data_IF_361118484023
#
_entry.id   IF_361118484023
#
_cell.length_a   1.000
_cell.length_b   1.000
_cell.length_c   1.000
_cell.angle_alpha   90.00
_cell.angle_beta   90.00
_cell.angle_gamma   90.00
#
_symmetry.space_group_name_H-M   'P 1'
#
loop_
_entity.id
_entity.type
_entity.pdbx_description
1 polymer ?
#
# COMPACT_ATOMS: atom_id res chain seq x y z
N UNK A 1 3.10 16.52 13.23
CA UNK A 1 2.71 14.67 13.39
C UNK A 1 1.50 15.45 14.47
N UNK A 2 -0.05 14.89 14.53
CA UNK A 2 -1.13 15.40 15.40
C UNK A 2 -1.01 13.48 15.58
N UNK A 3 -1.36 13.58 17.26
CA UNK A 3 -1.87 12.39 18.16
C UNK A 3 -3.14 12.55 19.11
N UNK A 4 -4.16 11.69 18.46
CA UNK A 4 -5.57 12.14 19.31
C UNK A 4 -5.65 11.23 20.42
N UNK A 5 -5.03 9.81 19.80
CA UNK A 5 -4.89 8.60 21.10
C UNK A 5 -3.56 7.70 21.23
N UNK A 6 -3.11 7.25 22.06
CA UNK A 6 -2.24 6.50 21.96
C UNK A 6 -2.58 5.85 23.14
N UNK A 7 -2.96 4.31 22.81
CA UNK A 7 -3.44 3.43 23.66
C UNK A 7 -1.92 1.92 23.61
N UNK A 8 -1.60 1.23 24.77
CA UNK A 8 -0.62 0.81 24.59
C UNK A 8 -0.82 -0.72 25.98
N UNK A 9 -0.94 -1.51 25.19
CA UNK A 9 -0.95 -3.09 25.83
C UNK A 9 0.32 -3.58 26.28
N UNK A 10 0.46 -4.17 27.58
CA UNK A 10 1.57 -4.94 27.90
C UNK A 10 1.50 -5.72 28.23
N UNK A 11 2.11 -7.57 27.82
CA UNK A 11 1.82 -8.77 28.54
C UNK A 11 2.69 -8.80 29.56
N UNK A 12 1.52 -9.30 30.39
CA UNK A 12 1.41 -9.63 31.51
C UNK A 12 2.21 -10.59 32.08
N UNK A 13 2.62 -11.87 30.98
CA UNK A 13 3.84 -13.18 31.06
C UNK A 13 5.25 -12.81 30.92
N UNK A 14 5.63 -11.24 30.24
CA UNK A 14 6.56 -10.81 30.06
C UNK A 14 7.06 -10.18 31.34
N UNK A 15 6.21 -9.14 31.74
CA UNK A 15 6.70 -8.22 33.05
C UNK A 15 6.92 -9.77 33.69
N UNK A 16 6.32 -10.82 34.08
CA UNK A 16 6.78 -11.22 34.73
C UNK A 16 7.87 -12.08 34.86
N UNK A 17 9.00 -11.95 33.63
CA UNK A 17 9.72 -12.30 33.26
C UNK A 17 11.20 -10.98 33.22
N UNK A 18 10.92 -10.40 34.30
CA UNK A 18 11.22 -9.05 33.99
C UNK A 18 12.03 -8.31 33.04
N UNK A 19 11.12 -8.45 32.01
CA UNK A 19 11.17 -7.84 30.16
C UNK A 19 9.79 -7.41 30.09
N UNK A 20 10.33 -5.48 29.88
CA UNK A 20 9.17 -4.99 29.60
C UNK A 20 9.03 -5.12 27.98
N UNK A 21 8.05 -5.62 27.44
CA UNK A 21 7.39 -5.13 25.90
C UNK A 21 6.57 -4.77 25.92
N UNK A 22 5.52 -4.21 24.91
CA UNK A 22 4.79 -3.44 24.75
C UNK A 22 4.00 -4.91 23.53
N UNK A 23 3.07 -5.26 23.96
CA UNK A 23 2.17 -6.27 23.23
C UNK A 23 1.66 -5.88 22.04
N UNK A 24 0.70 -4.76 22.55
CA UNK A 24 -0.26 -3.53 21.08
C UNK A 24 -0.03 -2.49 21.29
N UNK A 25 0.35 -1.52 20.21
CA UNK A 25 0.55 0.05 20.48
C UNK A 25 -0.59 0.02 19.11
N UNK A 26 -1.77 0.89 20.02
CA UNK A 26 -2.76 1.61 19.33
C UNK A 26 -2.86 2.72 18.76
N UNK A 27 -3.05 3.80 17.97
CA UNK A 27 -3.03 5.00 17.65
C UNK A 27 -4.00 5.08 16.89
N UNK A 28 -4.67 6.31 17.46
CA UNK A 28 -6.27 6.72 16.88
C UNK A 28 -5.70 8.48 16.34
N UNK A 29 -6.00 8.69 15.02
CA UNK A 29 -6.26 9.60 14.74
C UNK A 29 -4.84 10.64 14.22
N UNK A 30 -4.21 9.72 13.45
CA UNK A 30 -3.05 10.27 13.03
C UNK A 30 -2.63 11.21 12.11
N UNK A 31 -2.25 12.26 11.58
CA UNK A 31 -1.98 12.89 10.33
C UNK A 31 -0.44 13.07 10.01
N UNK A 32 -0.22 11.99 8.92
CA UNK A 32 1.00 12.04 8.53
C UNK A 32 1.71 12.98 7.25
N UNK A 33 2.62 13.93 7.20
CA UNK A 33 2.72 14.83 5.84
C UNK A 33 4.28 13.86 5.41
N UNK A 34 4.14 13.44 4.23
CA UNK A 34 5.85 12.84 3.50
C UNK A 34 6.03 13.47 2.58
N UNK A 35 7.11 14.22 2.25
CA UNK A 35 7.54 14.56 0.83
C UNK A 35 8.69 13.95 0.50
N UNK A 36 8.21 13.03 -1.14
CA UNK A 36 9.54 11.91 -1.51
C UNK A 36 10.11 12.45 -2.10
N UNK A 37 11.42 13.08 -2.10
CA UNK A 37 12.20 13.87 -2.93
C UNK A 37 12.55 12.58 -4.09
N UNK A 38 13.13 12.93 -5.47
CA UNK A 38 13.64 12.12 -6.73
C UNK A 38 14.41 11.45 -6.13
N UNK A 39 14.27 9.78 -6.39
CA UNK A 39 14.88 8.64 -6.04
C UNK A 39 16.05 8.74 -6.67
N UNK A 40 17.80 8.93 -6.19
CA UNK A 40 18.87 9.05 -6.49
C UNK A 40 19.30 7.42 -6.44
N UNK A 41 19.69 7.07 -7.34
CA UNK A 41 19.79 5.35 -7.51
C UNK A 41 21.50 4.99 -6.62
N UNK A 42 20.71 5.00 -5.30
CA UNK A 42 21.40 4.16 -4.22
C UNK A 42 21.99 2.32 -4.41
N UNK A 43 23.35 2.39 -5.19
CA UNK A 43 24.07 1.43 -4.81
C UNK A 43 23.93 -0.16 -3.82
N UNK A 44 22.87 0.18 -3.38
CA UNK A 44 22.60 -1.21 -1.96
C UNK A 44 21.44 -2.06 -2.45
N UNK A 45 21.48 -3.13 -1.43
CA UNK A 45 19.98 -3.75 -0.92
C UNK A 45 19.24 -2.73 -0.87
N UNK A 46 17.81 -3.14 -1.84
CA UNK A 46 16.90 -1.87 -1.78
C UNK A 46 16.32 -2.25 -0.33
N UNK A 47 15.84 -3.48 0.69
CA UNK A 47 15.43 -3.38 1.95
C UNK A 47 16.76 -3.84 2.93
N UNK A 48 18.11 -3.80 2.72
CA UNK A 48 19.00 -4.22 3.69
C UNK A 48 18.45 -4.11 4.94
N UNK A 49 18.74 -4.87 6.37
CA UNK A 49 18.27 -4.75 7.65
C UNK A 49 16.97 -4.25 7.90
N UNK A 50 16.25 -4.38 6.85
CA UNK A 50 14.82 -4.11 7.20
C UNK A 50 14.27 -5.25 8.22
N UNK A 51 14.46 -6.12 8.08
CA UNK A 51 14.18 -7.08 9.10
C UNK A 51 14.91 -7.28 10.68
N UNK A 52 16.38 -7.03 10.58
CA UNK A 52 17.35 -6.82 11.72
C UNK A 52 16.45 -5.34 12.53
N UNK A 53 16.34 -4.60 11.49
CA UNK A 53 15.45 -3.16 12.34
C UNK A 53 14.23 -3.51 13.03
N UNK A 54 13.52 -4.62 12.42
CA UNK A 54 11.96 -4.88 13.22
C UNK A 54 11.89 -5.93 14.12
N UNK A 55 13.02 -6.46 13.94
CA UNK A 55 13.72 -7.50 15.63
C UNK A 55 14.05 -7.01 16.75
N UNK A 56 14.70 -5.21 16.51
CA UNK A 56 15.02 -4.47 17.32
C UNK A 56 13.60 -3.60 18.22
N UNK A 57 12.71 -3.64 17.30
CA UNK A 57 11.16 -2.99 17.67
C UNK A 57 10.66 -3.56 19.07
N UNK A 58 10.48 -3.09 20.44
CA UNK A 58 10.23 -3.87 20.90
C UNK A 58 8.35 -3.84 21.17
N UNK A 59 8.01 -3.84 20.66
CA UNK A 59 6.51 -4.01 19.95
C UNK A 59 6.08 -4.80 18.99
N UNK A 60 5.16 -5.80 19.46
CA UNK A 60 4.56 -6.72 18.84
C UNK A 60 3.45 -6.76 17.86
N UNK A 61 2.70 -5.87 18.10
CA UNK A 61 1.27 -5.05 16.93
C UNK A 61 1.41 -3.47 17.19
N UNK A 62 1.61 -3.37 15.53
CA UNK A 62 1.15 -1.91 16.02
C UNK A 62 -0.01 -1.92 14.77
N UNK A 63 -1.59 -1.07 15.72
CA UNK A 63 -2.88 -0.80 15.15
C UNK A 63 -2.63 0.64 15.09
N UNK A 64 -3.04 1.05 13.65
CA UNK A 64 -3.52 2.59 14.00
C UNK A 64 -4.68 2.79 13.31
N UNK A 65 -5.34 3.57 13.79
CA UNK A 65 -7.14 3.87 13.05
C UNK A 65 -6.77 5.20 13.14
N UNK A 66 -7.81 5.17 11.91
CA UNK A 66 -8.19 6.85 11.00
C UNK A 66 -7.02 7.49 10.92
N UNK A 67 -6.22 6.92 10.16
CA UNK A 67 -4.68 7.48 9.65
C UNK A 67 -4.91 7.93 8.67
N UNK A 68 -4.39 9.60 8.41
CA UNK A 68 -4.32 9.91 7.06
C UNK A 68 -2.81 10.53 6.39
N UNK A 69 -2.65 9.86 5.93
CA UNK A 69 -1.17 10.14 5.00
C UNK A 69 -1.07 10.93 3.92
N UNK A 70 -0.63 12.12 3.53
CA UNK A 70 -0.33 13.18 2.91
C UNK A 70 1.20 13.11 2.40
N UNK A 71 0.95 12.53 1.18
CA UNK A 71 2.24 12.02 0.27
C UNK A 71 2.67 13.04 -0.85
N UNK A 72 3.68 13.24 -0.93
CA UNK A 72 3.74 14.67 -2.12
C UNK A 72 4.81 14.00 -2.78
N UNK A 73 4.74 13.79 -4.15
CA UNK A 73 6.01 13.24 -4.73
C UNK A 73 6.15 14.72 -5.53
N UNK A 74 7.50 14.47 -5.99
CA UNK A 74 8.35 15.51 -6.71
C UNK A 74 8.47 15.23 -7.75
N UNK A 75 8.20 14.19 -8.29
CA UNK A 75 8.28 13.93 -9.88
C UNK A 75 8.09 12.68 -10.22
N UNK A 76 6.67 12.43 -10.97
CA UNK A 76 5.96 13.71 -11.23
C UNK A 76 5.17 13.45 -10.08
N UNK A 77 4.92 15.63 -10.23
CA UNK A 77 4.14 16.16 -9.48
C UNK A 77 2.95 15.59 -9.07
N UNK A 78 2.75 14.60 -7.57
CA UNK A 78 1.29 14.43 -7.69
C UNK A 78 1.63 14.30 -6.58
N UNK A 79 0.02 14.71 -5.89
CA UNK A 79 -0.42 14.74 -4.16
C UNK A 79 -1.29 13.43 -4.15
N UNK A 80 -1.09 12.61 -3.05
CA UNK A 80 -1.76 11.21 -3.05
C UNK A 80 -1.98 11.10 -1.16
N UNK A 81 -3.24 11.58 -1.27
CA UNK A 81 -3.67 11.44 -0.33
C UNK A 81 -4.42 10.16 0.17
N UNK A 82 -3.92 9.85 1.32
CA UNK A 82 -4.77 8.52 2.04
C UNK A 82 -5.71 8.69 3.27
N UNK A 83 -7.06 8.80 3.04
CA UNK A 83 -7.98 9.02 4.25
C UNK A 83 -8.32 7.88 5.22
N UNK A 84 -8.88 7.61 6.20
CA UNK A 84 -9.38 6.97 7.00
C UNK A 84 -8.82 5.33 6.91
N UNK A 85 -7.64 5.25 6.98
CA UNK A 85 -6.77 4.28 6.62
C UNK A 85 -7.00 3.24 8.31
N UNK A 86 -7.47 2.22 8.26
CA UNK A 86 -6.92 1.23 9.35
C UNK A 86 -5.80 0.62 8.56
N UNK A 87 -4.79 0.60 10.08
CA UNK A 87 -3.24 -0.18 9.40
C UNK A 87 -2.87 -0.90 10.20
N UNK A 88 -2.59 -2.51 10.40
CA UNK A 88 -2.51 -3.14 11.18
C UNK A 88 -0.94 -3.72 10.89
N UNK A 89 0.11 -3.47 11.84
CA UNK A 89 1.23 -4.15 11.10
C UNK A 89 1.78 -4.84 12.63
N UNK A 90 2.01 -6.29 12.27
CA UNK A 90 2.60 -7.57 13.36
C UNK A 90 3.69 -8.03 12.87
N UNK A 91 4.74 -7.74 13.84
CA UNK A 91 5.63 -8.38 13.93
C UNK A 91 5.57 -9.90 14.51
N UNK A 92 6.20 -11.00 13.65
CA UNK A 92 6.32 -11.96 13.58
C UNK A 92 7.84 -12.34 13.78
N UNK A 93 8.29 -13.90 14.37
CA UNK A 93 9.19 -14.48 14.31
C UNK A 93 10.57 -14.06 13.58
N UNK A 94 10.23 -13.92 12.70
CA UNK A 94 11.30 -14.13 11.48
C UNK A 94 10.77 -13.02 10.28
N UNK A 95 9.79 -11.85 10.70
CA UNK A 95 9.42 -11.20 9.63
C UNK A 95 8.21 -10.54 10.11
N UNK A 96 6.98 -10.04 9.26
CA UNK A 96 5.80 -8.93 9.51
C UNK A 96 4.52 -9.23 9.07
N UNK A 97 3.42 -8.68 9.34
CA UNK A 97 2.15 -8.68 8.24
C UNK A 97 2.03 -7.36 8.34
N UNK A 98 1.03 -6.95 7.39
CA UNK A 98 0.54 -5.91 7.23
C UNK A 98 -0.59 -6.21 6.73
N UNK A 99 -1.89 -5.52 7.15
CA UNK A 99 -3.31 -5.40 6.59
C UNK A 99 -3.86 -3.78 6.64
N UNK A 100 -4.32 -3.19 5.41
CA UNK A 100 -4.86 -2.36 5.54
C UNK A 100 -6.54 -2.90 4.90
N UNK A 101 -6.97 -2.58 5.84
CA UNK A 101 -8.77 -2.32 5.39
C UNK A 101 -9.09 -0.73 5.11
N UNK A 102 -9.73 -0.93 4.17
CA UNK A 102 -10.81 -0.08 3.43
C UNK A 102 -10.12 1.83 2.95
N UNK A 103 -8.81 1.45 2.81
CA UNK A 103 -8.05 3.11 2.24
C UNK A 103 -8.64 3.87 1.43
N UNK A 104 -9.43 4.95 2.13
CA UNK A 104 -9.37 6.01 0.47
C UNK A 104 -8.13 6.63 0.29
N UNK A 105 -7.48 6.44 -0.60
CA UNK A 105 -6.74 6.63 -2.20
C UNK A 105 -7.00 8.01 -3.23
N UNK A 106 -6.83 9.20 -2.61
CA UNK A 106 -7.16 10.95 -3.59
C UNK A 106 -5.82 10.71 -4.39
N UNK A 107 -5.33 10.74 -5.44
CA UNK A 107 -4.10 10.60 -6.34
C UNK A 107 -4.69 12.12 -7.32
N UNK A 108 -4.16 13.24 -6.90
CA UNK A 108 -4.29 14.48 -7.43
C UNK A 108 -3.12 14.90 -8.27
N UNK A 109 -3.58 15.42 -9.69
CA UNK A 109 -2.35 16.12 -10.32
C UNK A 109 -2.59 17.56 -10.24
N UNK A 110 -1.73 18.34 -9.58
CA UNK A 110 -2.02 20.10 -9.49
C UNK A 110 -2.09 20.77 -10.71
N UNK A 111 -1.19 20.42 -11.46
CA UNK A 111 -1.40 20.73 -13.25
C UNK A 111 -2.29 20.55 -13.72
N UNK A 112 -2.92 19.40 -14.02
CA UNK A 112 -3.97 18.98 -14.91
C UNK A 112 -5.19 19.43 -14.14
N UNK A 113 -5.14 19.38 -12.55
CA UNK A 113 -6.12 19.04 -12.06
C UNK A 113 -7.13 18.50 -11.78
N UNK A 114 -6.86 16.88 -12.47
CA UNK A 114 -7.32 15.74 -12.32
C UNK A 114 -7.12 15.11 -11.22
N UNK A 115 -8.13 14.11 -10.49
CA UNK A 115 -7.74 13.67 -9.61
C UNK A 115 -8.86 12.58 -9.86
N UNK A 116 -8.23 11.43 -9.08
CA UNK A 116 -8.83 9.46 -8.58
C UNK A 116 -8.79 9.53 -7.58
N UNK A 117 -10.20 8.79 -7.22
CA UNK A 117 -10.44 8.42 -5.90
C UNK A 117 -10.53 6.95 -6.11
N UNK A 118 -9.80 6.20 -5.03
CA UNK A 118 -9.50 4.54 -4.99
C UNK A 118 -9.70 4.02 -3.60
N UNK A 119 -10.02 2.90 -3.39
CA UNK A 119 -10.09 2.14 -2.52
C UNK A 119 -9.53 1.82 -2.39
N UNK A 120 -8.46 1.21 -1.52
CA UNK A 120 -7.89 0.20 -1.11
C UNK A 120 -7.38 -0.64 0.04
N UNK A 121 -7.80 -2.09 -0.36
CA UNK A 121 -7.42 -3.05 0.85
C UNK A 121 -6.39 -4.03 0.48
N UNK A 122 -5.75 -4.48 1.29
CA UNK A 122 -4.44 -4.98 1.38
C UNK A 122 -4.07 -6.01 2.37
N UNK A 123 -3.90 -7.49 2.21
CA UNK A 123 -3.16 -8.41 3.32
C UNK A 123 -1.80 -8.92 2.92
N UNK A 124 -0.69 -8.49 3.38
CA UNK A 124 0.60 -9.42 3.36
C UNK A 124 1.47 -9.72 4.40
N UNK A 125 2.08 -10.46 3.69
CA UNK A 125 3.24 -10.92 5.03
C UNK A 125 4.56 -10.68 4.21
N UNK A 126 5.43 -10.32 4.84
CA UNK A 126 7.05 -10.99 4.41
C UNK A 126 7.88 -11.36 5.59
N UNK A 127 8.61 -12.40 5.14
CA UNK A 127 9.78 -12.71 6.45
C UNK A 127 11.16 -12.34 4.93
N UNK A 128 11.96 -12.59 5.67
CA UNK A 128 13.95 -12.46 4.82
C UNK A 128 13.61 -13.40 3.44
N UNK A 129 13.00 -14.37 3.43
CA UNK A 129 13.07 -15.64 2.15
C UNK A 129 11.97 -15.45 1.37
N UNK A 130 10.50 -15.32 2.19
CA UNK A 130 9.13 -15.17 0.87
C UNK A 130 8.07 -14.24 1.32
N UNK A 131 8.09 -13.49 0.47
CA UNK A 131 6.48 -12.85 0.33
C UNK A 131 5.57 -13.61 -0.23
N UNK A 132 4.54 -13.35 0.58
CA UNK A 132 2.92 -13.23 0.39
C UNK A 132 2.42 -12.08 0.51
N UNK A 133 1.46 -12.01 -0.97
CA UNK A 133 0.40 -11.61 -1.09
C UNK A 133 -1.05 -12.05 -0.45
N UNK A 134 -1.97 -11.81 0.28
CA UNK A 134 -2.91 -12.77 0.31
C UNK A 134 -3.96 -12.03 -0.33
N UNK A 135 -3.89 -10.75 -0.70
CA UNK A 135 -4.96 -9.80 -1.47
C UNK A 135 -4.24 -8.41 -1.35
N UNK A 136 -4.52 -7.75 -2.90
CA UNK A 136 -4.47 -6.58 -2.79
C UNK A 136 -5.19 -5.99 -3.87
N UNK A 137 -6.58 -5.45 -3.56
CA UNK A 137 -7.63 -5.05 -3.80
C UNK A 137 -7.66 -3.62 -4.02
N UNK A 138 -7.49 -2.99 -5.33
CA UNK A 138 -7.66 -2.16 -5.79
C UNK A 138 -9.20 -1.64 -6.60
N UNK A 139 -9.86 -0.70 -6.07
CA UNK A 139 -11.04 -0.55 -6.43
C UNK A 139 -11.44 1.31 -7.01
N UNK A 140 -12.01 1.50 -8.67
CA UNK A 140 -12.33 2.46 -8.77
C UNK A 140 -13.47 2.66 -9.04
N UNK A 141 -14.83 3.45 -8.48
CA UNK A 141 -16.08 3.31 -9.03
C UNK A 141 -16.41 1.34 -9.12
N UNK A 142 -16.77 0.94 -10.59
CA UNK A 142 -17.03 -0.12 -10.90
C UNK A 142 -15.82 -1.03 -11.62
N UNK A 143 -14.86 -0.14 -11.48
CA UNK A 143 -13.65 -1.01 -11.78
C UNK A 143 -12.79 -1.70 -10.67
N UNK A 144 -12.12 -2.91 -10.88
CA UNK A 144 -11.22 -3.39 -9.74
C UNK A 144 -10.13 -4.03 -10.38
N UNK A 145 -8.98 -3.82 -9.18
CA UNK A 145 -7.78 -4.54 -9.89
C UNK A 145 -7.57 -5.65 -8.12
N UNK A 146 -7.31 -6.96 -8.36
CA UNK A 146 -6.85 -8.28 -7.49
C UNK A 146 -6.08 -8.67 -7.92
N UNK A 147 -4.47 -8.48 -6.97
CA UNK A 147 -3.41 -9.53 -7.22
C UNK A 147 -3.34 -10.22 -5.82
N UNK A 148 -3.23 -11.72 -6.03
CA UNK A 148 -2.27 -12.25 -4.66
C UNK A 148 -1.87 -13.36 -5.53
N UNK A 149 -0.35 -13.70 -4.30
CA UNK A 149 0.45 -14.52 -4.59
C UNK A 149 1.85 -14.98 -3.86
N UNK A 150 2.46 -15.58 -3.98
CA UNK A 150 3.53 -15.52 -3.43
C UNK A 150 5.04 -15.47 -4.32
N UNK A 151 6.20 -15.24 -3.47
CA UNK A 151 7.38 -15.21 -3.76
C UNK A 151 8.22 -15.49 -2.66
N UNK A 152 9.03 -16.29 -3.50
CA UNK A 152 10.36 -17.13 -2.62
C UNK A 152 11.66 -16.57 -3.07
N UNK A 153 12.55 -16.40 -2.37
CA UNK A 153 14.09 -15.84 -2.13
C UNK A 153 14.62 -15.08 -1.17
N UNK A 154 15.87 -13.80 -1.35
CA UNK A 154 16.04 -13.32 -1.31
C UNK A 154 15.33 -12.03 -1.13
N UNK A 155 14.26 -11.64 0.24
CA UNK A 155 13.31 -10.41 0.22
C UNK A 155 13.89 -9.27 0.64
N UNK A 156 15.26 -9.14 1.38
CA UNK A 156 16.33 -7.90 1.07
C UNK A 156 16.83 -7.80 -0.10
N UNK A 157 17.00 -8.14 -0.85
CA UNK A 157 17.59 -8.02 -2.27
C UNK A 157 16.69 -7.70 -3.34
N UNK A 158 15.36 -8.25 -3.40
CA UNK A 158 14.19 -8.67 -3.63
C UNK A 158 14.48 -9.27 -5.28
N UNK A 159 15.63 -10.55 -4.67
CA UNK A 159 15.88 -11.73 -5.30
C UNK A 159 14.84 -12.96 -5.13
N UNK A 160 13.48 -12.96 -6.12
CA UNK A 160 12.99 -13.79 -5.71
C UNK A 160 13.23 -14.61 -7.13
N UNK A 161 13.30 -15.57 -6.27
CA UNK A 161 13.55 -16.65 -7.49
C UNK A 161 12.35 -17.51 -7.95
N UNK A 162 11.54 -18.11 -7.11
CA UNK A 162 10.07 -18.61 -7.49
C UNK A 162 8.63 -17.86 -7.11
N UNK A 163 8.26 -17.49 -8.18
CA UNK A 163 7.00 -16.63 -7.88
C UNK A 163 6.08 -17.06 -8.91
N UNK A 164 4.48 -17.28 -7.74
CA UNK A 164 3.17 -17.21 -8.48
C UNK A 164 2.36 -16.18 -7.71
N UNK A 165 1.99 -15.81 -8.97
CA UNK A 165 1.27 -14.25 -8.92
C UNK A 165 -0.11 -14.66 -9.69
N UNK A 166 -1.52 -13.92 -8.95
CA UNK A 166 -2.21 -14.21 -10.08
C UNK A 166 -2.87 -12.58 -10.28
N UNK A 167 -3.06 -12.02 -11.39
CA UNK A 167 -3.42 -11.01 -11.28
C UNK A 167 -5.21 -11.04 -11.82
N UNK A 168 -6.12 -10.17 -11.38
CA UNK A 168 -7.64 -10.11 -12.21
C UNK A 168 -7.20 -8.72 -12.04
N UNK A 169 -8.61 -7.89 -13.38
CA UNK A 169 -8.59 -6.85 -13.57
C UNK A 169 -10.11 -6.54 -14.14
N UNK A 170 -10.90 -6.02 -13.78
CA UNK A 170 -12.48 -5.34 -14.89
C UNK A 170 -12.16 -4.05 -14.72
N UNK A 171 -12.60 -3.83 -16.02
CA UNK A 171 -12.24 -2.35 -16.03
C UNK A 171 -13.67 -1.62 -17.22
N UNK A 172 -14.60 -1.11 -16.25
CA UNK A 172 -15.52 -0.36 -17.17
C UNK A 172 -14.92 0.73 -18.04
N UNK A 173 -15.41 0.26 -19.57
CA UNK A 173 -14.90 1.23 -20.50
C UNK A 173 -15.31 2.64 -20.66
N UNK A 174 -16.60 3.08 -20.57
CA UNK A 174 -16.94 4.07 -20.07
C UNK A 174 -16.86 4.50 -19.08
N UNK A 175 -16.26 4.47 -17.89
CA UNK A 175 -15.48 5.21 -16.77
C UNK A 175 -13.94 5.83 -16.94
N UNK A 176 -13.66 4.55 -18.12
CA UNK A 176 -12.34 4.86 -18.40
C UNK A 176 -12.08 5.94 -19.41
N UNK A 177 -12.88 6.01 -20.19
CA UNK A 177 -13.42 6.76 -21.51
C UNK A 177 -13.53 8.37 -20.72
N UNK A 178 -14.75 8.11 -19.84
CA UNK A 178 -14.91 9.61 -19.14
C UNK A 178 -13.75 10.52 -18.29
N UNK A 179 -13.18 9.54 -17.97
CA UNK A 179 -11.70 9.85 -17.32
C UNK A 179 -10.51 10.42 -18.21
N UNK A 180 -10.19 9.05 -19.19
CA UNK A 180 -9.31 9.62 -20.40
C UNK A 180 -9.45 11.15 -20.94
N UNK A 181 -10.92 11.48 -21.54
CA UNK A 181 -11.57 12.38 -22.05
C UNK A 181 -11.47 13.93 -20.79
N UNK A 182 -11.50 13.45 -19.69
CA UNK A 182 -11.50 14.56 -18.56
C UNK A 182 -10.11 14.55 -18.16
N UNK A 183 -9.28 14.08 -18.12
CA UNK A 183 -7.88 14.16 -17.78
C UNK A 183 -7.05 14.88 -18.96
N UNK A 184 -7.49 14.41 -20.40
CA UNK A 184 -6.42 14.51 -21.52
C UNK A 184 -7.06 15.49 -22.12
N UNK A 185 -8.08 16.18 -21.83
CA UNK A 185 -9.05 17.15 -22.22
C UNK A 185 -8.25 18.24 -22.77
N UNK A 186 -7.22 18.46 -22.56
CA UNK A 186 -6.16 19.76 -23.08
C UNK A 186 -5.33 18.96 -24.77
N UNK A 187 -5.73 17.68 -24.96
CA UNK A 187 -5.29 16.93 -26.08
C UNK A 187 -5.92 17.22 -27.43
N UNK A 188 -5.73 17.04 -28.62
CA UNK A 188 -6.41 17.56 -29.53
C UNK A 188 -6.77 15.68 -29.77
N UNK A 189 -6.61 14.57 -29.15
CA UNK A 189 -6.95 13.40 -29.96
C UNK A 189 -7.89 13.14 -28.30
N UNK A 190 -8.24 13.53 -27.57
CA UNK A 190 -8.71 12.96 -26.37
C UNK A 190 -10.27 13.10 -26.76
N UNK A 191 -11.01 14.18 -26.72
CA UNK A 191 -12.44 14.09 -27.20
C UNK A 191 -12.93 13.12 -29.06
N UNK A 192 -11.78 13.02 -29.29
CA UNK A 192 -12.15 12.16 -30.45
C UNK A 192 -12.02 10.24 -30.09
N UNK A 193 -12.28 10.13 -28.62
CA UNK A 193 -12.53 8.68 -27.86
C UNK A 193 -13.60 8.43 -28.54
N UNK A 194 -14.53 7.49 -29.25
CA UNK A 194 -15.50 7.01 -29.51
C UNK A 194 -16.06 6.79 -28.33
N UNK A 195 -17.04 6.39 -28.10
CA UNK A 195 -17.77 5.98 -26.88
C UNK A 195 -17.44 4.32 -26.97
N UNK A 196 -16.97 4.59 -25.56
CA UNK A 196 -16.36 2.59 -25.29
C UNK A 196 -17.76 2.17 -24.11
N UNK A 197 -18.68 1.24 -24.64
CA UNK A 197 -19.17 0.07 -23.21
C UNK A 197 -19.05 -0.76 -23.02
N UNK A 198 -18.89 -1.23 -22.04
CA UNK A 198 -19.08 -2.53 -21.21
C UNK A 198 -18.08 -2.80 -20.45
N UNK A 199 -17.59 -4.19 -20.31
CA UNK A 199 -16.34 -4.19 -19.48
C UNK A 199 -14.94 -5.26 -20.15
N UNK A 200 -14.03 -4.62 -19.99
CA UNK A 200 -12.92 -5.87 -20.31
C UNK A 200 -12.01 -6.20 -18.91
N UNK A 201 -11.99 -7.17 -18.97
CA UNK A 201 -11.59 -8.35 -18.05
C UNK A 201 -10.20 -8.87 -18.42
N UNK A 202 -9.28 -8.68 -17.88
CA UNK A 202 -7.74 -8.93 -17.71
C UNK A 202 -7.37 -10.45 -16.63
N UNK A 203 -7.18 -11.14 -16.75
CA UNK A 203 -6.79 -12.32 -16.12
C UNK A 203 -5.00 -12.49 -16.25
N UNK A 204 -4.42 -12.50 -15.52
CA UNK A 204 -3.10 -12.33 -15.70
C UNK A 204 -2.41 -13.72 -15.06
N UNK A 205 -1.63 -14.15 -14.69
CA UNK A 205 -0.28 -15.19 -14.32
C UNK A 205 0.75 -15.47 -14.26
N UNK A 206 1.68 -14.79 -13.26
CA UNK A 206 2.75 -14.74 -13.30
C UNK A 206 3.69 -15.78 -13.08
N UNK A 207 4.20 -16.51 -13.27
CA UNK A 207 4.75 -17.84 -12.97
C UNK A 207 7.05 -17.61 -13.48
N UNK A 208 7.57 -17.82 -12.23
CA UNK A 208 9.21 -18.04 -12.65
C UNK A 208 9.85 -18.87 -11.63
#
# INVERSE_FOLDING_TARGET
MEIKRVSVTVSLWQLLQGKIRLSSVEVEGTEVSVRIPKSEKKAGKPLAGVFDALNSIPVSRVSLNDVTVRATLADPNLTIAVENAVLEAEKQRNGFSLVIDEANVRVRDPETRAAVLLSLEASLSASRDRVLVESLKVRRGDSYFTASGKGQGDTEDLNLKDLDFSVRSEVMLESMRAWTVKTFAHTSWAPGIPPLFGRAFVDGRIKR
#
